data_IF_603511036512
#
_entry.id   IF_603511036512
#
_cell.length_a   1.000
_cell.length_b   1.000
_cell.length_c   1.000
_cell.angle_alpha   90.00
_cell.angle_beta   90.00
_cell.angle_gamma   90.00
#
_symmetry.space_group_name_H-M   'P 1'
#
loop_
_entity.id
_entity.type
_entity.pdbx_description
1 polymer ?
#
# COMPACT_ATOMS: atom_id res chain seq x y z
N UNK A 1 13.45 17.12 11.07
CA UNK A 1 13.19 17.72 9.82
C UNK A 1 13.06 17.28 8.98
N UNK A 2 11.93 16.92 8.49
CA UNK A 2 11.69 16.28 7.09
C UNK A 2 12.04 16.93 6.15
N UNK A 3 13.64 17.19 5.51
CA UNK A 3 14.14 17.68 4.30
C UNK A 3 13.80 16.01 3.15
N UNK A 4 12.88 16.75 2.43
CA UNK A 4 12.75 15.47 1.21
C UNK A 4 11.69 14.85 1.51
N UNK A 5 10.54 14.58 2.42
CA UNK A 5 9.17 14.70 2.20
C UNK A 5 8.44 15.30 1.50
N UNK A 6 7.73 14.79 0.53
CA UNK A 6 6.80 14.95 -0.31
C UNK A 6 5.21 14.15 0.45
N UNK A 7 4.55 15.47 1.08
CA UNK A 7 2.94 14.41 1.67
C UNK A 7 2.19 14.72 0.12
N UNK A 8 2.02 13.50 -0.21
CA UNK A 8 0.52 13.61 -1.58
C UNK A 8 -0.55 13.69 -0.62
N UNK A 9 -1.52 14.70 -0.17
CA UNK A 9 -2.37 15.03 0.33
C UNK A 9 -3.89 13.99 -0.69
N UNK A 10 -4.34 13.17 -0.34
CA UNK A 10 -5.26 12.76 -1.27
C UNK A 10 -6.60 13.54 -0.19
N UNK A 11 -7.32 14.74 -0.68
CA UNK A 11 -8.71 14.80 -0.34
C UNK A 11 -9.21 13.84 0.22
N UNK A 12 -10.15 13.43 1.01
CA UNK A 12 -11.03 12.36 1.62
C UNK A 12 -12.48 12.52 0.58
N UNK A 13 -12.67 11.27 0.40
CA UNK A 13 -13.84 11.62 -0.37
C UNK A 13 -15.02 11.76 0.17
N UNK A 14 -15.38 13.38 -0.11
CA UNK A 14 -16.55 13.67 0.91
C UNK A 14 -16.66 15.23 0.23
N UNK A 15 -16.85 15.41 -1.39
CA UNK A 15 -17.28 16.77 -1.68
C UNK A 15 -17.92 17.00 -2.96
N UNK A 16 -19.06 16.35 -3.50
CA UNK A 16 -19.78 16.61 -4.27
C UNK A 16 -20.82 17.93 -3.65
N UNK A 17 -20.45 19.06 -3.81
CA UNK A 17 -21.98 20.05 -2.76
C UNK A 17 -20.50 20.88 -1.84
N UNK A 18 -20.54 22.05 -2.38
CA UNK A 18 -19.42 23.03 -1.44
C UNK A 18 -19.89 22.92 0.35
N UNK A 19 -18.52 23.26 0.51
CA UNK A 19 -18.46 23.28 2.35
C UNK A 19 -18.08 22.18 2.95
N UNK A 20 -16.53 22.08 3.13
CA UNK A 20 -16.30 22.13 4.96
C UNK A 20 -14.94 22.09 4.76
N UNK A 21 -14.17 22.98 5.39
CA UNK A 21 -12.75 23.40 5.64
C UNK A 21 -12.47 22.06 6.53
N UNK A 22 -12.76 21.39 7.23
CA UNK A 22 -12.33 21.14 8.57
C UNK A 22 -12.09 19.54 8.65
N UNK A 23 -12.16 18.46 7.15
CA UNK A 23 -12.19 17.30 7.18
C UNK A 23 -10.84 17.05 6.14
N UNK A 24 -10.01 17.49 5.99
CA UNK A 24 -9.03 16.56 5.35
C UNK A 24 -7.98 16.13 6.14
N UNK A 25 -7.83 15.18 5.99
CA UNK A 25 -6.84 13.93 6.66
C UNK A 25 -5.77 13.13 5.78
N UNK A 26 -4.77 13.56 6.16
CA UNK A 26 -3.93 12.39 5.64
C UNK A 26 -4.03 11.25 5.77
N UNK A 27 -4.31 10.42 4.32
CA UNK A 27 -4.87 9.06 4.22
C UNK A 27 -3.33 8.60 3.93
N UNK A 28 -2.70 8.96 2.95
CA UNK A 28 -1.10 8.38 3.01
C UNK A 28 0.27 8.89 2.96
N UNK A 29 1.04 9.00 3.75
CA UNK A 29 2.73 9.10 3.68
C UNK A 29 3.25 8.58 2.98
N UNK A 30 4.48 8.72 1.75
CA UNK A 30 4.87 8.07 1.12
C UNK A 30 6.56 8.82 0.57
N UNK A 31 7.60 7.96 1.16
CA UNK A 31 8.65 8.66 0.62
C UNK A 31 8.89 8.49 -0.61
N UNK A 32 9.57 9.64 -1.09
CA UNK A 32 9.67 9.37 -2.93
C UNK A 32 10.90 9.87 -2.99
N UNK A 33 12.11 9.48 -4.31
CA UNK A 33 12.76 10.17 -4.73
C UNK A 33 12.43 11.00 -5.38
N UNK A 34 13.28 12.53 -6.20
CA UNK A 34 12.32 13.26 -7.36
C UNK A 34 11.92 12.73 -8.32
N UNK A 35 13.49 11.54 -9.24
CA UNK A 35 13.30 10.85 -10.22
C UNK A 35 12.29 9.99 -10.09
N UNK A 36 12.01 9.55 -9.12
CA UNK A 36 11.09 8.44 -9.05
C UNK A 36 9.51 8.21 -9.96
N UNK A 37 8.83 7.85 -10.45
CA UNK A 37 7.60 7.62 -11.14
C UNK A 37 6.50 7.10 -10.38
N UNK A 38 5.19 7.66 -9.97
CA UNK A 38 4.21 7.19 -9.50
C UNK A 38 3.25 6.89 -10.31
N UNK A 39 2.67 5.39 -9.98
CA UNK A 39 1.69 5.28 -10.70
C UNK A 39 0.64 5.17 -10.10
N UNK A 40 -0.42 5.92 -10.23
CA UNK A 40 -1.59 5.93 -9.51
C UNK A 40 -3.16 5.28 -10.09
N UNK A 41 -3.28 4.52 -9.22
CA UNK A 41 -4.68 3.71 -10.01
C UNK A 41 -6.05 3.94 -9.26
N UNK A 42 -6.89 3.99 -10.15
CA UNK A 42 -8.37 4.75 -9.53
C UNK A 42 -9.11 3.63 -9.25
N UNK A 43 -9.84 4.15 -8.51
CA UNK A 43 -11.34 2.68 -8.21
C UNK A 43 -12.10 2.10 -9.16
N UNK A 44 -11.90 3.11 -10.55
CA UNK A 44 -12.74 2.51 -11.06
C UNK A 44 -11.32 1.50 -12.52
N UNK A 45 -10.38 1.42 -12.23
CA UNK A 45 -9.63 0.48 -12.88
C UNK A 45 -8.68 1.71 -13.63
N UNK A 46 -8.43 2.60 -13.45
CA UNK A 46 -7.25 3.07 -14.56
C UNK A 46 -6.17 3.93 -14.11
N UNK A 47 -4.91 3.25 -14.73
CA UNK A 47 -3.39 4.11 -14.37
C UNK A 47 -3.16 5.52 -14.73
N UNK A 48 -2.51 5.62 -14.19
CA UNK A 48 -2.08 7.18 -14.47
C UNK A 48 -0.41 7.63 -14.03
N UNK A 49 0.48 8.33 -14.70
CA UNK A 49 2.02 8.32 -14.30
C UNK A 49 1.73 9.66 -14.02
N UNK A 50 2.88 9.97 -12.99
CA UNK A 50 3.51 11.12 -12.37
C UNK A 50 4.18 11.40 -11.69
N UNK A 51 5.86 11.87 -12.52
CA UNK A 51 6.74 12.27 -11.94
C UNK A 51 7.07 12.84 -10.45
N UNK A 52 7.89 12.90 -9.22
CA UNK A 52 7.45 12.57 -8.16
C UNK A 52 8.06 14.69 -8.59
N UNK A 53 9.05 15.20 -8.97
CA UNK A 53 9.33 16.49 -9.28
C UNK A 53 7.73 17.31 -9.56
N UNK A 54 7.03 16.25 -10.43
CA UNK A 54 6.01 17.38 -11.12
C UNK A 54 4.90 17.41 -9.75
N UNK A 55 4.93 16.84 -8.64
CA UNK A 55 4.09 16.93 -7.75
C UNK A 55 4.31 18.34 -7.09
N UNK A 56 3.43 19.60 -6.67
CA UNK A 56 3.72 20.58 -6.41
C UNK A 56 4.47 20.88 -4.63
N UNK A 57 5.28 21.50 -4.44
CA UNK A 57 5.89 21.72 -3.32
C UNK A 57 5.14 21.77 -2.45
N UNK A 58 4.91 21.63 -1.27
CA UNK A 58 3.70 22.21 -0.35
C UNK A 58 4.61 22.48 1.07
N UNK A 59 4.36 23.26 2.32
CA UNK A 59 4.68 23.22 3.24
C UNK A 59 3.35 22.97 4.56
N UNK A 60 3.36 23.21 5.79
CA UNK A 60 2.54 22.73 6.71
C UNK A 60 1.47 23.46 6.83
N UNK A 61 1.20 24.90 6.04
CA UNK A 61 0.15 25.83 5.88
C UNK A 61 -0.41 25.50 4.94
N UNK A 62 -0.45 25.12 3.38
CA UNK A 62 -0.27 24.85 2.14
C UNK A 62 -1.45 24.11 2.26
N UNK A 63 -2.71 24.36 1.58
CA UNK A 63 -3.50 23.76 1.27
C UNK A 63 -3.27 23.01 0.04
N UNK A 64 -3.18 21.31 -0.01
CA UNK A 64 -2.66 20.40 -0.85
C UNK A 64 -3.86 21.05 -2.29
N UNK A 65 -3.03 19.84 -3.38
CA UNK A 65 -4.02 20.60 -4.56
C UNK A 65 -4.66 19.01 -5.15
N UNK A 66 -5.50 19.55 -5.39
CA UNK A 66 -6.56 18.31 -5.97
C UNK A 66 -6.27 17.73 -6.91
N UNK A 67 -5.76 16.12 -7.17
CA UNK A 67 -4.99 14.88 -7.86
C UNK A 67 -5.44 14.93 -9.04
N UNK A 68 -6.78 15.79 -9.18
CA UNK A 68 -7.06 15.79 -10.64
C UNK A 68 -7.14 16.84 -11.48
N UNK A 69 -6.36 17.92 -10.40
CA UNK A 69 -5.72 19.31 -11.13
C UNK A 69 -4.46 18.69 -12.09
N UNK A 70 -3.79 17.58 -11.40
CA UNK A 70 -2.41 16.92 -11.84
C UNK A 70 -2.69 15.79 -12.87
N UNK A 71 -3.22 15.05 -13.13
CA UNK A 71 -3.68 14.02 -13.93
C UNK A 71 -5.19 14.02 -14.25
N UNK A 72 -5.21 14.19 -15.53
CA UNK A 72 -6.50 13.83 -16.61
C UNK A 72 -7.76 12.74 -16.36
N UNK A 73 -8.46 12.77 -14.44
CA UNK A 73 -8.88 11.73 -13.52
C UNK A 73 -10.59 12.41 -14.34
N UNK A 74 -11.11 11.66 -14.49
CA UNK A 74 -12.64 11.83 -14.23
C UNK A 74 -13.35 12.50 -12.84
N UNK A 75 -14.07 13.59 -12.61
CA UNK A 75 -14.70 14.02 -11.61
C UNK A 75 -15.57 12.47 -10.77
N UNK A 76 -16.02 11.69 -11.51
CA UNK A 76 -16.71 10.50 -10.75
C UNK A 76 -15.58 9.32 -10.16
N UNK A 77 -14.45 10.04 -10.92
CA UNK A 77 -12.97 8.48 -10.39
C UNK A 77 -12.28 9.19 -9.12
N UNK A 78 -11.81 8.51 -8.29
CA UNK A 78 -10.94 8.79 -7.15
C UNK A 78 -9.24 7.40 -7.38
N UNK A 79 -8.60 8.23 -6.62
CA UNK A 79 -7.31 7.40 -6.55
C UNK A 79 -7.33 6.72 -5.07
N UNK A 80 -7.39 4.75 -5.32
CA UNK A 80 -7.42 4.35 -4.14
C UNK A 80 -5.99 2.89 -4.02
N UNK A 81 -5.14 3.84 -5.25
CA UNK A 81 -3.96 3.06 -4.77
C UNK A 81 -2.69 3.78 -5.84
N UNK A 82 -1.83 3.61 -5.10
CA UNK A 82 -0.19 4.13 -5.78
C UNK A 82 0.83 3.36 -5.76
N UNK A 83 1.50 3.25 -6.68
CA UNK A 83 2.99 2.42 -6.53
C UNK A 83 3.97 3.01 -7.18
N UNK A 84 5.31 3.57 -6.19
CA UNK A 84 6.54 4.07 -6.70
C UNK A 84 7.12 3.13 -7.33
N UNK A 85 7.64 3.86 -8.79
CA UNK A 85 8.82 2.60 -9.46
C UNK A 85 9.77 3.31 -9.37
N UNK A 86 11.37 3.06 -8.97
CA UNK A 86 12.14 4.22 -9.15
C UNK A 86 13.14 4.30 -10.62
N UNK A 87 12.59 3.41 -11.54
CA UNK A 87 13.12 2.65 -12.66
C UNK A 87 12.25 2.36 -13.78
N UNK A 88 11.25 3.02 -14.23
CA UNK A 88 10.22 2.46 -15.02
C UNK A 88 10.95 2.69 -16.43
N UNK A 89 11.87 3.43 -16.85
CA UNK A 89 12.70 2.51 -18.11
C UNK A 89 13.50 1.48 -18.16
N UNK A 90 13.85 0.92 -16.87
CA UNK A 90 14.77 0.09 -17.19
C UNK A 90 13.54 -1.40 -17.13
N UNK A 91 14.51 -2.24 -18.54
CA UNK A 91 13.35 -3.35 -18.77
C UNK A 91 13.85 -4.66 -17.93
N UNK A 92 14.86 -4.96 -17.63
CA UNK A 92 14.97 -5.80 -16.68
C UNK A 92 14.36 -5.88 -15.29
N UNK A 93 14.01 -4.96 -14.54
CA UNK A 93 13.07 -4.62 -13.78
C UNK A 93 11.66 -4.62 -13.82
N UNK A 94 11.34 -3.99 -15.08
CA UNK A 94 9.66 -3.95 -15.57
C UNK A 94 9.47 -5.42 -16.39
N UNK A 95 10.33 -6.48 -16.31
CA UNK A 95 10.20 -8.07 -16.74
C UNK A 95 10.12 -8.71 -15.36
N UNK A 96 10.97 -7.72 -15.05
CA UNK A 96 11.23 -9.29 -13.55
C UNK A 96 10.18 -9.00 -12.28
N UNK A 97 9.21 -7.91 -12.40
CA UNK A 97 8.43 -7.74 -11.32
C UNK A 97 6.81 -7.45 -12.11
N UNK A 98 5.85 -7.59 -11.28
CA UNK A 98 4.39 -7.24 -11.46
C UNK A 98 3.74 -6.73 -10.58
N UNK A 99 2.50 -6.38 -10.78
CA UNK A 99 1.57 -5.45 -10.22
C UNK A 99 -0.10 -6.37 -10.01
N UNK A 100 0.22 -6.60 -8.52
CA UNK A 100 -1.23 -6.88 -8.38
C UNK A 100 -2.29 -6.47 -8.27
N UNK A 101 -3.36 -6.58 -8.53
CA UNK A 101 -4.52 -5.54 -7.62
C UNK A 101 -5.74 -6.55 -6.89
N UNK A 102 -5.87 -5.43 -6.27
CA UNK A 102 -7.34 -6.06 -5.82
C UNK A 102 -8.43 -5.31 -4.98
N UNK A 103 -9.57 -6.32 -5.43
CA UNK A 103 -10.65 -5.16 -5.30
C UNK A 103 -11.80 -5.36 -4.16
N UNK A 104 -12.39 -4.68 -4.21
CA UNK A 104 -13.30 -4.25 -3.17
C UNK A 104 -14.24 -6.34 -2.46
N UNK A 105 -14.90 -6.39 -4.04
CA UNK A 105 -14.79 -7.94 -4.14
C UNK A 105 -14.37 -9.12 -3.55
N UNK A 106 -13.00 -8.68 -3.50
CA UNK A 106 -12.51 -10.39 -3.57
C UNK A 106 -11.63 -10.58 -4.69
N UNK A 107 -11.40 -9.65 -6.00
CA UNK A 107 -11.09 -10.44 -6.97
C UNK A 107 -9.66 -9.75 -7.13
N UNK A 108 -8.68 -10.93 -7.36
CA UNK A 108 -6.96 -10.53 -7.65
C UNK A 108 -7.07 -10.64 -8.80
N UNK A 109 -5.75 -9.53 -9.32
CA UNK A 109 -5.80 -9.49 -10.72
C UNK A 109 -3.78 -9.73 -11.14
N UNK A 110 -3.36 -10.38 -11.73
CA UNK A 110 -1.38 -10.19 -11.81
C UNK A 110 -1.00 -9.35 -13.41
N UNK A 111 -0.31 -8.47 -13.48
CA UNK A 111 -0.32 -7.84 -14.92
C UNK A 111 1.51 -8.19 -14.67
N UNK A 112 2.26 -8.06 -15.45
CA UNK A 112 3.57 -7.58 -15.59
C UNK A 112 3.64 -5.62 -15.65
N UNK A 113 4.62 -5.61 -14.67
CA UNK A 113 5.04 -4.10 -14.85
C UNK A 113 5.08 -3.76 -15.85
N UNK A 114 5.56 -4.20 -16.90
CA UNK A 114 6.63 -3.93 -18.26
C UNK A 114 4.95 -3.25 -19.18
N UNK A 115 3.74 -3.96 -18.77
CA UNK A 115 2.37 -3.14 -19.41
C UNK A 115 2.48 -2.02 -19.08
N UNK A 116 2.89 -0.94 -18.27
CA UNK A 116 3.06 0.28 -17.73
C UNK A 116 3.66 1.33 -17.78
N UNK A 117 5.24 0.79 -18.96
CA UNK A 117 6.38 0.80 -18.82
C UNK A 117 6.15 2.35 -20.04
N UNK A 118 4.81 2.57 -20.53
CA UNK A 118 4.91 3.49 -21.77
C UNK A 118 3.78 4.46 -20.89
N UNK A 119 3.89 5.71 -20.11
CA UNK A 119 3.12 6.51 -19.44
C UNK A 119 2.37 7.27 -20.90
N UNK A 120 0.77 7.30 -20.59
CA UNK A 120 -0.40 8.41 -21.37
C UNK A 120 -0.94 9.47 -20.60
N UNK A 121 -0.99 10.57 -21.33
CA UNK A 121 -1.54 11.58 -20.24
C UNK A 121 -3.10 11.17 -20.23
N UNK A 122 -4.02 10.54 -21.28
CA UNK A 122 -5.45 10.40 -20.11
C UNK A 122 -5.03 9.56 -19.75
N UNK A 123 -4.09 8.42 -19.19
CA UNK A 123 -4.06 7.28 -18.12
C UNK A 123 -4.40 5.74 -19.30
N UNK A 124 -4.01 4.86 -18.84
CA UNK A 124 -4.62 3.60 -19.38
C UNK A 124 -5.55 2.62 -18.51
N UNK A 125 -5.98 2.06 -19.37
CA UNK A 125 -7.07 1.00 -18.23
C UNK A 125 -6.33 0.02 -17.76
N UNK A 126 -6.01 -0.24 -16.18
CA UNK A 126 -5.29 -1.11 -15.54
C UNK A 126 -6.18 -2.77 -15.44
N UNK A 127 -7.49 -2.60 -15.67
CA UNK A 127 -8.15 -3.75 -14.58
C UNK A 127 -9.73 -3.50 -15.37
N UNK A 128 -10.64 -4.21 -15.97
CA UNK A 128 -12.01 -4.29 -15.91
C UNK A 128 -12.01 -4.20 -14.63
N UNK A 129 -13.19 -3.68 -14.16
CA UNK A 129 -14.01 -3.32 -12.61
C UNK A 129 -15.32 -3.85 -13.33
N UNK A 130 -16.10 -5.04 -12.47
CA UNK A 130 -17.31 -5.49 -12.50
C UNK A 130 -18.14 -4.39 -12.01
N UNK A 131 -19.50 -4.85 -11.92
CA UNK A 131 -20.74 -3.85 -11.61
C UNK A 131 -20.78 -3.53 -9.93
N UNK A 132 -20.34 -2.85 -9.03
CA UNK A 132 -20.66 -2.47 -8.06
C UNK A 132 -19.23 -3.13 -7.31
N UNK A 133 -18.35 -2.79 -7.65
CA UNK A 133 -16.79 -3.53 -7.50
C UNK A 133 -15.46 -2.25 -7.38
N UNK A 134 -14.90 -2.37 -6.92
CA UNK A 134 -13.64 -1.27 -7.16
C UNK A 134 -12.12 -1.91 -6.63
N UNK A 135 -11.29 -1.16 -7.00
CA UNK A 135 -9.95 -1.32 -6.51
C UNK A 135 -9.75 -0.36 -5.54
N UNK A 136 -9.17 -1.43 -4.79
CA UNK A 136 -8.76 -0.90 -3.49
C UNK A 136 -7.33 -1.06 -2.81
N UNK A 137 -6.54 -1.72 -3.16
CA UNK A 137 -4.93 -1.44 -3.18
C UNK A 137 -4.15 -2.27 -4.65
N UNK A 138 -3.37 -2.20 -4.75
CA UNK A 138 -2.37 -2.21 -5.94
C UNK A 138 -1.14 -2.21 -5.22
N UNK A 139 -0.24 -3.89 -5.46
CA UNK A 139 1.27 -4.13 -4.73
C UNK A 139 2.26 -4.39 -6.23
N UNK A 140 3.15 -4.10 -5.93
CA UNK A 140 4.64 -4.72 -6.31
C UNK A 140 4.82 -5.82 -6.17
N UNK A 141 5.09 -6.79 -7.04
CA UNK A 141 5.57 -8.06 -6.58
C UNK A 141 6.55 -8.32 -7.27
N UNK A 142 7.38 -9.23 -6.72
CA UNK A 142 8.90 -9.67 -7.63
C UNK A 142 8.54 -11.38 -8.50
N UNK A 143 7.41 -12.28 -8.42
CA UNK A 143 6.86 -12.90 -8.90
C UNK A 143 7.34 -14.27 -8.02
N UNK A 144 7.06 -14.36 -6.72
CA UNK A 144 7.49 -15.19 -5.81
C UNK A 144 6.91 -14.84 -4.44
N UNK A 145 6.38 -13.79 -4.32
CA UNK A 145 5.74 -13.11 -3.04
C UNK A 145 4.56 -13.62 -2.73
N UNK A 146 4.36 -13.54 -1.41
CA UNK A 146 2.74 -14.22 -0.99
C UNK A 146 2.00 -13.22 -0.66
N UNK A 147 0.82 -13.14 -1.08
CA UNK A 147 -0.48 -12.38 -0.97
C UNK A 147 -1.32 -12.73 0.28
N UNK A 148 -2.05 -11.88 1.20
CA UNK A 148 -2.85 -11.82 1.86
C UNK A 148 -4.28 -10.96 2.25
N UNK A 149 -4.75 -11.42 1.89
CA UNK A 149 -6.25 -10.59 1.35
C UNK A 149 -7.06 -11.06 2.86
N UNK A 150 -7.53 -9.40 3.79
CA UNK A 150 -8.53 -9.52 4.73
C UNK A 150 -9.60 -8.97 4.20
N UNK A 151 -10.42 -9.49 4.98
CA UNK A 151 -12.20 -8.80 4.94
C UNK A 151 -12.24 -8.10 5.96
N UNK A 152 -13.20 -7.44 5.96
CA UNK A 152 -14.40 -6.50 7.16
C UNK A 152 -14.57 -7.49 8.24
N UNK A 153 -15.52 -8.95 7.73
CA UNK A 153 -15.84 -9.78 9.15
C UNK A 153 -14.44 -10.48 9.23
N UNK A 154 -13.25 -10.31 9.52
CA UNK A 154 -11.92 -10.38 10.89
C UNK A 154 -11.52 -11.65 9.80
N UNK A 155 -11.82 -11.69 8.25
CA UNK A 155 -10.90 -13.21 7.90
C UNK A 155 -9.63 -12.62 7.21
N UNK A 156 -9.38 -14.03 6.70
CA UNK A 156 -7.80 -13.38 6.39
C UNK A 156 -7.52 -14.72 5.12
N UNK A 157 -7.03 -14.86 4.12
CA UNK A 157 -6.60 -15.82 3.11
C UNK A 157 -5.15 -15.57 2.90
N UNK A 158 -4.30 -16.47 2.86
CA UNK A 158 -2.65 -16.33 2.44
C UNK A 158 -2.60 -17.50 1.05
N UNK A 159 -1.89 -16.54 0.38
CA UNK A 159 -1.76 -17.86 -1.28
C UNK A 159 -0.43 -17.39 -1.97
N UNK A 160 0.52 -17.89 -2.32
CA UNK A 160 1.45 -17.70 -3.24
C UNK A 160 0.68 -16.80 -4.43
N UNK A 161 1.39 -15.70 -4.97
CA UNK A 161 1.00 -14.98 -6.34
C UNK A 161 1.22 -15.79 -7.30
N UNK A 162 1.99 -16.99 -7.55
CA UNK A 162 1.98 -17.81 -8.54
C UNK A 162 0.85 -18.31 -8.85
N UNK A 163 -0.23 -18.74 -7.85
CA UNK A 163 -1.53 -18.90 -8.17
C UNK A 163 -2.54 -18.01 -8.93
N UNK A 164 -1.92 -16.62 -9.27
CA UNK A 164 -2.40 -15.77 -10.07
C UNK A 164 -1.40 -15.75 -11.41
N UNK A 165 -2.74 -15.99 -12.57
CA UNK A 165 -1.84 -16.32 -13.91
C UNK A 165 -1.75 -14.33 -13.90
N UNK A 166 0.18 -13.99 -14.59
CA UNK A 166 -0.29 -13.16 -15.56
C UNK A 166 -0.97 -12.93 -16.73
N UNK A 167 -1.76 -11.28 -16.44
CA UNK A 167 -2.86 -11.10 -17.62
C UNK A 167 -3.17 -10.03 -17.79
N UNK A 168 -3.53 -9.66 -19.03
CA UNK A 168 -3.40 -8.48 -20.04
C UNK A 168 -4.21 -7.49 -19.12
N UNK A 169 -4.23 -5.83 -19.61
CA UNK A 169 -5.01 -4.95 -18.65
C UNK A 169 -6.35 -4.72 -18.37
N UNK A 170 -6.88 -5.08 -19.53
CA UNK A 170 -8.01 -5.35 -19.60
C UNK A 170 -9.20 -6.68 -19.55
N UNK A 171 -8.26 -7.31 -18.52
CA UNK A 171 -8.88 -8.64 -17.78
C UNK A 171 -9.30 -8.24 -16.98
N UNK A 172 -10.57 -8.62 -16.28
CA UNK A 172 -11.21 -8.64 -15.08
C UNK A 172 -10.36 -9.18 -13.49
N UNK A 173 -9.49 -10.46 -14.02
CA UNK A 173 -8.89 -10.79 -12.95
C UNK A 173 -9.58 -11.79 -12.45
N UNK A 174 -9.16 -12.91 -11.19
CA UNK A 174 -9.88 -13.88 -11.01
C UNK A 174 -9.79 -13.85 -9.12
N UNK A 175 -11.05 -15.25 -8.35
CA UNK A 175 -11.35 -14.61 -7.89
C UNK A 175 -10.21 -14.99 -6.35
N UNK A 176 -9.85 -13.92 -5.30
CA UNK A 176 -9.01 -14.03 -4.31
C UNK A 176 -9.10 -14.50 -3.18
N UNK A 177 -10.46 -14.03 -2.87
CA UNK A 177 -10.86 -14.60 -1.66
C UNK A 177 -12.54 -14.51 -1.97
N UNK A 178 -13.07 -15.74 -0.73
CA UNK A 178 -15.09 -15.78 -1.03
C UNK A 178 -15.30 -15.47 0.44
N UNK A 179 -15.88 -14.14 0.42
CA UNK A 179 -16.59 -13.12 1.48
C UNK A 179 -17.59 -14.33 1.80
N UNK A 180 -17.83 -13.57 2.98
CA UNK A 180 -18.72 -14.31 4.15
C UNK A 180 -19.86 -14.20 3.61
N UNK A 181 -20.50 -12.88 3.27
CA UNK A 181 -22.26 -12.18 3.14
C UNK A 181 -21.76 -11.34 2.21
N UNK A 182 -23.02 -10.61 1.66
CA UNK A 182 -22.95 -9.50 0.74
C UNK A 182 -22.64 -8.29 1.31
N UNK A 183 -22.41 -8.06 2.60
CA UNK A 183 -21.79 -6.64 3.40
C UNK A 183 -20.38 -6.99 3.51
N UNK A 184 -19.94 -8.40 3.19
CA UNK A 184 -18.40 -8.19 3.20
C UNK A 184 -17.53 -7.84 2.18
N UNK A 185 -16.42 -7.64 2.63
CA UNK A 185 -15.58 -6.59 1.70
C UNK A 185 -14.06 -6.39 1.93
N UNK A 186 -13.38 -7.37 1.08
CA UNK A 186 -11.73 -7.14 1.21
C UNK A 186 -11.57 -5.56 1.54
N UNK A 187 -10.40 -5.40 2.91
CA UNK A 187 -10.33 -3.70 3.55
C UNK A 187 -8.97 -3.93 3.19
N UNK A 188 -8.12 -4.98 2.33
CA UNK A 188 -6.80 -4.35 2.62
C UNK A 188 -6.17 -5.95 1.96
N UNK A 189 -4.77 -5.58 1.45
CA UNK A 189 -3.88 -6.50 0.83
C UNK A 189 -2.27 -6.56 1.27
N UNK A 190 -2.15 -7.16 1.47
CA UNK A 190 -0.34 -7.12 1.47
C UNK A 190 0.16 -8.41 0.81
N UNK A 191 1.13 -8.04 0.28
CA UNK A 191 2.62 -8.91 -0.63
C UNK A 191 3.56 -8.83 0.74
N UNK A 192 3.57 -9.66 1.30
CA UNK A 192 5.27 -10.32 1.57
C UNK A 192 6.09 -10.87 0.57
N UNK A 193 7.60 -11.13 0.82
CA UNK A 193 8.53 -12.29 0.15
C UNK A 193 8.41 -13.17 1.40
N UNK A 194 8.65 -14.56 0.63
CA UNK A 194 8.28 -15.83 1.18
C UNK A 194 9.14 -15.95 2.03
N UNK A 195 10.43 -15.13 2.56
CA UNK A 195 11.22 -15.66 3.43
C UNK A 195 11.04 -14.19 4.63
N UNK A 196 9.94 -13.49 4.66
CA UNK A 196 9.84 -12.49 5.73
C UNK A 196 9.02 -12.73 6.66
N UNK A 197 10.49 -11.94 7.46
CA UNK A 197 10.22 -12.51 9.17
C UNK A 197 9.12 -11.23 9.27
N UNK A 198 8.55 -10.55 8.63
CA UNK A 198 7.51 -9.48 9.21
C UNK A 198 6.31 -10.03 9.89
N UNK A 199 5.32 -9.40 10.55
CA UNK A 199 3.97 -9.64 11.34
C UNK A 199 3.21 -9.13 10.45
N UNK A 200 1.48 -9.45 10.81
CA UNK A 200 0.46 -9.65 10.07
C UNK A 200 -0.05 -8.43 11.09
N UNK A 201 0.02 -7.16 11.26
CA UNK A 201 -0.84 -6.54 11.61
C UNK A 201 -2.40 -5.98 11.48
N UNK A 202 -2.92 -5.87 11.82
CA UNK A 202 -4.40 -6.29 12.30
C UNK A 202 -5.09 -4.88 12.99
N UNK A 203 -5.92 -3.78 12.56
CA UNK A 203 -6.51 -3.05 13.42
C UNK A 203 -8.07 -3.08 13.06
N UNK A 204 -9.25 -2.51 13.77
CA UNK A 204 -10.19 -2.32 13.73
C UNK A 204 -10.81 -0.95 14.39
N UNK A 205 -12.17 -0.96 13.65
CA UNK A 205 -12.61 0.26 13.70
C UNK A 205 -12.87 0.68 14.94
N UNK A 206 -12.89 0.26 16.28
CA UNK A 206 -13.18 0.93 17.64
C UNK A 206 -11.33 0.89 18.34
N UNK A 207 -10.33 0.41 16.94
CA UNK A 207 -9.30 0.88 17.71
C UNK A 207 -8.24 -0.27 18.07
N UNK A 208 -9.38 -1.81 18.56
CA UNK A 208 -8.17 -2.34 18.94
C UNK A 208 -7.18 -3.27 18.09
N UNK A 209 -6.69 -3.83 17.85
CA UNK A 209 -5.17 -4.02 17.30
C UNK A 209 -4.62 -5.20 18.13
N UNK A 210 -3.81 -5.82 16.87
CA UNK A 210 -2.64 -6.82 17.18
C UNK A 210 -1.49 -6.87 16.34
N UNK A 211 -0.53 -7.91 16.35
CA UNK A 211 0.42 -8.20 15.70
C UNK A 211 -0.02 -10.02 15.57
N UNK A 212 0.64 -10.55 14.41
CA UNK A 212 0.63 -12.46 14.75
C UNK A 212 1.18 -12.65 13.25
N UNK A 213 1.84 -14.17 13.88
CA UNK A 213 3.01 -14.03 13.07
C UNK A 213 2.88 -14.36 11.87
N UNK A 214 3.36 -14.41 11.08
CA UNK A 214 2.71 -15.11 9.42
C UNK A 214 2.64 -16.83 9.46
N UNK A 215 3.23 -17.54 9.96
CA UNK A 215 3.51 -18.71 10.18
C UNK A 215 1.92 -19.06 10.66
N UNK A 216 1.38 -18.17 11.46
CA UNK A 216 0.15 -18.00 11.81
C UNK A 216 -0.88 -18.81 10.62
N UNK A 217 -0.64 -17.85 9.95
CA UNK A 217 -1.46 -17.92 8.78
C UNK A 217 -1.03 -19.28 7.20
N UNK A 218 -1.80 -20.14 7.43
CA UNK A 218 -1.66 -21.40 6.15
C UNK A 218 -2.03 -20.87 4.98
N UNK A 219 -0.78 -21.17 4.40
CA UNK A 219 -0.77 -21.31 2.77
C UNK A 219 -2.05 -22.10 1.71
N UNK A 220 -3.06 -21.58 1.53
CA UNK A 220 -3.49 -21.91 0.91
C UNK A 220 -3.90 -21.67 -1.15
N UNK A 221 -4.51 -22.16 -1.55
CA UNK A 221 -5.09 -21.54 -2.74
C UNK A 221 -5.85 -20.71 -2.60
N UNK A 222 -6.06 -19.84 -3.38
CA UNK A 222 -6.75 -18.50 -3.72
C UNK A 222 -8.25 -18.50 -3.80
N UNK A 223 -8.98 -17.84 -3.60
CA UNK A 223 -10.71 -17.91 -3.47
C UNK A 223 -11.16 -18.61 -2.46
N UNK A 224 -10.46 -18.84 -1.45
CA UNK A 224 -10.87 -19.69 -0.20
C UNK A 224 -11.77 -18.56 0.54
N UNK A 225 -12.19 -19.15 2.03
CA UNK A 225 -12.69 -18.49 2.90
C UNK A 225 -11.96 -17.60 3.68
N UNK A 226 -10.54 -18.08 3.58
CA UNK A 226 -9.26 -18.21 4.76
C UNK A 226 -9.80 -18.57 6.27
N UNK A 227 -9.23 -17.82 6.90
CA UNK A 227 -9.00 -18.03 8.38
C UNK A 227 -9.47 -16.80 9.26
N UNK A 228 -9.78 -16.80 10.15
CA UNK A 228 -9.84 -15.40 11.57
C UNK A 228 -8.81 -15.01 11.54
N UNK A 229 -8.40 -14.27 11.31
CA UNK A 229 -7.38 -12.48 11.33
C UNK A 229 -7.90 -11.97 12.75
N UNK A 230 -9.48 -11.68 13.25
CA UNK A 230 -9.54 -11.07 14.68
C UNK A 230 -11.00 -11.73 14.79
N UNK A 231 -10.77 -11.72 16.15
CA UNK A 231 -12.43 -12.09 16.61
C UNK A 231 -13.07 -10.32 16.83
N UNK A 232 -13.78 -10.40 15.86
CA UNK A 232 -14.62 -9.06 15.04
C UNK A 232 -16.12 -9.18 16.66
N UNK A 233 -15.96 -8.06 17.34
CA UNK A 233 -16.84 -7.92 18.73
C UNK A 233 -17.90 -6.78 18.29
N UNK A 234 -19.01 -6.64 18.97
CA UNK A 234 -19.59 -5.59 19.21
C UNK A 234 -18.57 -3.97 19.85
N UNK A 235 -17.15 -4.99 20.87
CA UNK A 235 -15.80 -3.86 21.55
C UNK A 235 -14.89 -3.96 20.51
N UNK A 236 -15.00 -4.63 18.63
CA UNK A 236 -13.82 -4.73 17.96
C UNK A 236 -14.64 -3.60 16.99
N UNK A 237 -15.31 -3.58 16.79
CA UNK A 237 -16.07 -3.52 15.50
C UNK A 237 -15.48 -3.97 14.43
N UNK A 238 -15.71 -3.46 12.90
CA UNK A 238 -14.88 -4.56 11.91
C UNK A 238 -13.61 -4.55 11.68
N UNK A 239 -12.57 -4.96 10.85
CA UNK A 239 -11.67 -4.92 10.74
C UNK A 239 -11.75 -3.63 9.49
N UNK A 240 -10.72 -2.90 9.77
CA UNK A 240 -10.36 -1.87 9.06
C UNK A 240 -8.88 -2.18 8.39
N UNK A 241 -7.70 -2.39 9.11
CA UNK A 241 -6.74 -2.26 8.62
C UNK A 241 -5.87 -3.48 8.16
N UNK A 242 -5.35 -4.31 7.24
CA UNK A 242 -4.43 -5.23 7.74
C UNK A 242 -2.67 -4.84 6.82
N UNK A 243 -1.31 -4.15 7.47
CA UNK A 243 -0.41 -4.47 7.02
C UNK A 243 0.89 -5.05 7.46
N UNK A 244 2.05 -5.14 6.75
CA UNK A 244 3.02 -6.01 7.23
C UNK A 244 4.03 -5.33 7.84
N UNK A 245 4.31 -5.47 9.37
CA UNK A 245 5.25 -4.59 9.92
C UNK A 245 6.25 -5.44 10.24
N UNK A 246 7.99 -4.86 10.65
CA UNK A 246 8.62 -5.26 11.94
C UNK A 246 8.57 -4.48 12.75
N UNK A 247 9.18 -4.41 13.60
CA UNK A 247 9.61 -3.70 15.19
C UNK A 247 10.08 -2.40 14.70
N UNK A 248 10.90 -2.30 13.66
CA UNK A 248 11.01 -0.96 13.32
C UNK A 248 10.45 0.09 12.46
N UNK A 249 9.38 -0.54 12.64
CA UNK A 249 8.15 0.60 11.80
C UNK A 249 7.48 1.30 12.68
N UNK A 250 6.89 2.32 12.34
CA UNK A 250 5.78 3.44 12.99
C UNK A 250 4.59 2.87 11.88
N UNK A 251 3.63 3.21 12.70
CA UNK A 251 2.46 3.18 12.47
C UNK A 251 1.52 4.31 12.86
N UNK A 252 0.99 5.13 11.52
CA UNK A 252 -0.15 6.23 12.11
C UNK A 252 -1.16 5.46 11.64
N UNK A 253 -2.11 6.08 12.77
CA UNK A 253 -3.58 5.71 12.80
C UNK A 253 -4.28 7.04 13.03
N UNK A 254 -5.28 6.90 11.93
CA UNK A 254 -5.81 8.37 11.78
C UNK A 254 -7.54 7.82 11.78
N UNK A 255 -7.91 8.74 12.66
CA UNK A 255 -9.25 8.53 12.73
C UNK A 255 -10.14 9.59 12.19
N UNK A 256 -11.04 8.69 11.89
CA UNK A 256 -12.28 9.54 11.27
C UNK A 256 -12.35 11.34 11.62
N UNK A 257 -12.09 11.86 13.19
CA UNK A 257 -12.20 13.01 13.05
C UNK A 257 -10.96 13.89 13.00
N UNK A 258 -10.06 13.14 12.41
CA UNK A 258 -9.12 13.88 11.65
C UNK A 258 -7.72 13.87 13.00
N UNK A 259 -8.28 13.20 13.67
CA UNK A 259 -7.06 13.07 14.60
C UNK A 259 -5.88 12.20 14.08
N UNK A 260 -4.36 12.29 14.30
CA UNK A 260 -3.75 11.24 13.79
C UNK A 260 -2.62 10.95 15.39
N UNK A 261 -2.61 9.52 14.91
CA UNK A 261 -1.67 9.33 16.12
C UNK A 261 -0.82 8.27 15.71
N UNK A 262 0.27 8.46 15.73
CA UNK A 262 1.96 7.46 15.72
C UNK A 262 2.11 6.29 16.73
N UNK A 263 2.42 5.21 16.73
CA UNK A 263 2.70 4.62 17.28
C UNK A 263 4.19 3.35 16.83
N UNK A 264 5.18 3.13 17.37
CA UNK A 264 5.67 2.21 17.38
C UNK A 264 5.14 0.04 17.12
N UNK A 265 5.40 -0.15 15.95
CA UNK A 265 4.89 -1.55 15.78
C UNK A 265 5.58 -2.60 17.38
N UNK A 266 6.54 -2.52 17.24
CA UNK A 266 7.42 -3.36 18.53
C UNK A 266 6.32 -3.32 19.35
N UNK A 267 5.71 -2.12 20.15
CA UNK A 267 4.91 -1.68 21.05
C UNK A 267 3.49 -2.31 21.08
N UNK A 268 2.69 -3.40 19.91
CA UNK A 268 2.32 -3.59 19.59
C UNK A 268 2.63 -5.18 19.48
N UNK A 269 1.23 -6.03 20.75
CA UNK A 269 1.61 -6.82 21.09
C UNK A 269 1.53 -8.06 19.85
N UNK A 270 2.71 -9.23 20.00
CA UNK A 270 1.96 -10.63 18.89
C UNK A 270 1.28 -11.54 19.74
N UNK A 271 0.33 -11.64 19.13
CA UNK A 271 -0.51 -12.78 19.56
C UNK A 271 -1.18 -13.34 18.85
N UNK A 272 -1.27 -14.71 19.17
CA UNK A 272 -2.77 -15.57 18.17
C UNK A 272 -3.70 -14.53 17.32
N UNK A 273 -4.01 -15.40 15.90
CA UNK A 273 -4.73 -14.51 15.11
C UNK A 273 -6.01 -14.30 15.42
N UNK A 274 -6.89 -15.38 15.84
CA UNK A 274 -8.14 -15.33 16.39
C UNK A 274 -8.44 -14.83 17.38
N UNK A 275 -7.67 -13.87 18.42
CA UNK A 275 -7.59 -13.08 19.33
C UNK A 275 -8.56 -12.01 19.12
N UNK A 276 -9.36 -11.26 19.72
CA UNK A 276 -9.85 -9.47 19.88
C UNK A 276 -8.99 -8.70 19.25
N UNK A 277 -7.84 -9.20 19.85
CA UNK A 277 -6.73 -8.03 20.21
C UNK A 277 -6.47 -7.07 21.25
N UNK A 278 -5.70 -6.10 21.75
CA UNK A 278 -5.89 -5.01 22.64
C UNK A 278 -6.39 -3.63 22.31
N UNK A 279 -6.39 -2.89 22.92
CA UNK A 279 -6.66 -1.73 22.53
C UNK A 279 -5.40 -1.09 21.77
N UNK A 280 -5.06 0.01 21.19
CA UNK A 280 -4.42 0.61 20.97
C UNK A 280 -4.20 1.68 20.95
N UNK A 281 -5.66 2.62 20.57
CA UNK A 281 -6.34 3.67 20.57
C UNK A 281 -7.09 3.88 21.65
N UNK A 282 -7.83 4.63 22.56
CA UNK A 282 -9.37 5.14 22.94
C UNK A 282 -9.52 6.13 22.46
N UNK A 283 -10.52 6.11 21.36
CA UNK A 283 -11.39 6.49 21.36
C UNK A 283 -12.92 6.74 21.92
N UNK A 284 -12.57 8.50 21.44
CA UNK A 284 -13.96 9.17 22.04
C UNK A 284 -15.57 8.67 21.45
N UNK A 285 -17.02 8.72 22.31
CA UNK A 285 -17.64 8.19 21.87
C UNK A 285 -18.14 8.69 20.76
N UNK A 286 -18.39 7.89 19.86
CA UNK A 286 -18.87 8.00 18.07
C UNK A 286 -17.61 8.28 17.34
N UNK A 287 -16.35 8.16 18.11
CA UNK A 287 -15.18 8.12 17.08
C UNK A 287 -15.04 7.26 16.19
N UNK A 288 -14.33 6.60 15.32
CA UNK A 288 -13.79 5.71 14.59
C UNK A 288 -12.04 6.10 14.19
N UNK A 289 -11.75 4.59 13.71
CA UNK A 289 -10.74 4.60 13.03
C UNK A 289 -10.50 4.81 11.48
N UNK A 290 -10.48 5.89 10.58
CA UNK A 290 -10.25 5.65 9.29
C UNK A 290 -9.94 5.37 8.55
N UNK A 291 -8.56 5.32 8.57
CA UNK A 291 -6.95 5.03 8.26
C UNK A 291 -6.08 4.86 8.97
N UNK A 292 -4.95 3.37 8.45
CA UNK A 292 -3.83 3.03 9.03
C UNK A 292 -2.78 3.14 8.10
N UNK A 293 -1.71 3.73 8.13
CA UNK A 293 -0.57 3.63 7.20
C UNK A 293 0.80 3.65 8.31
N UNK A 294 1.35 2.62 7.58
CA UNK A 294 3.17 2.30 7.54
C UNK A 294 3.59 3.39 7.41
N UNK A 295 4.47 3.64 8.22
CA UNK A 295 5.79 4.78 7.52
C UNK A 295 6.76 4.06 7.46
N UNK A 296 7.41 4.18 6.13
CA UNK A 296 8.44 3.69 5.81
C UNK A 296 9.48 4.85 6.37
N UNK A 297 10.33 4.13 7.04
CA UNK A 297 11.63 5.09 7.00
C UNK A 297 12.71 4.98 5.95
N UNK A 298 13.43 5.99 5.53
CA UNK A 298 14.22 5.79 4.39
C UNK A 298 14.82 4.73 4.46
N UNK A 299 15.23 3.76 3.47
CA UNK A 299 16.20 3.17 3.48
C UNK A 299 17.50 4.29 2.73
N UNK A 300 18.49 4.23 3.51
CA UNK A 300 19.52 4.72 3.25
C UNK A 300 20.32 4.37 1.91
N UNK A 301 19.83 5.13 0.98
CA UNK A 301 20.76 4.74 -0.47
C UNK A 301 22.28 4.21 0.15
N UNK A 302 22.24 2.73 0.10
CA UNK A 302 23.18 2.47 0.16
C UNK A 302 24.21 3.05 -1.28
N UNK A 303 24.89 4.08 -1.07
CA UNK A 303 25.38 4.84 -2.12
C UNK A 303 26.67 3.69 -2.23
N UNK A 304 26.85 2.12 -2.99
CA UNK A 304 28.04 1.71 -3.32
C UNK A 304 28.80 2.28 -3.12
N UNK A 305 29.68 2.38 -2.35
CA UNK A 305 31.30 3.36 -2.71
C UNK A 305 32.09 1.51 -2.79
N UNK A 306 31.77 1.83 -4.14
CA UNK A 306 32.57 0.64 -5.15
C UNK A 306 33.67 1.87 -6.21
N UNK A 307 34.38 2.70 -6.12
CA UNK A 307 34.82 3.54 -6.60
C UNK A 307 36.02 4.94 -5.80
N UNK A 308 36.58 3.86 -4.69
CA UNK A 308 38.06 4.37 -3.95
C UNK A 308 39.13 3.48 -4.02
N UNK A 309 39.58 2.66 -4.41
CA UNK A 309 40.38 2.16 -4.27
C UNK A 309 41.33 1.42 -5.60
N UNK A 310 41.37 2.12 -6.35
CA UNK A 310 41.94 2.13 -7.95
C UNK A 310 42.93 3.04 -8.20
N UNK A 311 43.34 4.32 -7.38
CA UNK A 311 44.11 4.97 -7.85
C UNK A 311 45.70 5.38 -7.11
N UNK A 312 46.39 4.24 -6.62
CA UNK A 312 47.38 4.80 -5.90
C UNK A 312 48.23 3.97 -6.15
N UNK A 313 49.54 3.27 -7.33
CA UNK A 313 49.83 2.57 -7.51
C UNK A 313 50.65 3.25 -8.87
N UNK A 314 51.33 3.85 -9.48
CA UNK A 314 52.46 4.57 -10.06
C UNK A 314 54.15 4.87 -9.37
N UNK A 315 54.64 3.63 -9.34
CA UNK A 315 56.12 3.87 -8.54
C UNK A 315 57.02 4.68 -10.08
N UNK A 316 57.15 5.95 -8.86
CA UNK A 316 58.52 6.39 -9.65
C UNK A 316 59.77 5.89 -9.54
N UNK A 317 60.20 4.99 -10.01
CA UNK A 317 61.77 5.00 -10.12
C UNK A 317 62.15 6.08 -10.68
N UNK A 318 63.05 6.29 -9.72
CA UNK A 318 64.18 7.24 -10.27
C UNK A 318 65.81 6.35 -10.62
N UNK A 319 66.07 6.43 -11.63
CA UNK A 319 67.09 6.22 -11.96
C UNK A 319 68.27 7.31 -12.35
N UNK A 320 69.21 7.03 -10.89
CA UNK A 320 70.72 7.92 -10.86
C UNK A 320 71.59 6.81 -11.95
N UNK A 321 71.67 7.87 -12.95
CA UNK A 321 73.73 8.02 -13.59
C UNK A 321 73.50 8.65 -14.58
#
# INVERSE_FOLDING_TARGET
>A
ELKGWRVIDTPGIGAIGGKTRDEDFIEYIYPASMHATMLFFTQKGKCYWLKVYEIPEGNKQSKGRAMQNLLNIGSDDKINAFIRVKQLQDEEFNTSHNLIFCTKQGVVKKTALEAYSRPRQNGVNAITIREDDQVIQVRLTNGDDEIILASKNGKAIRFNEQTVRVMGRNATGVKGMTLEDELDEVVGMIAVPKDSTDSVLVISELGNGKRSLLEDYRITNRGGKGVKTINITEKTGKLVAIKSVNDDNDIMIIKKSGVTIRIHAKDIKVIGRATQGVNLITLKDGDQIASVCKVIAEEEDVIDNINESNETGIDTEKTES
#
